data_IF_538769820243
#
_entry.id   IF_538769820243
#
_cell.length_a   1.000
_cell.length_b   1.000
_cell.length_c   1.000
_cell.angle_alpha   90.00
_cell.angle_beta   90.00
_cell.angle_gamma   90.00
#
_symmetry.space_group_name_H-M   'P 1'
#
loop_
_entity.id
_entity.type
_entity.pdbx_description
1 polymer ?
#
# COMPACT_ATOMS: atom_id res chain seq x y z
N UNK A 1 -13.32 92.74 -79.98
CA UNK A 1 -12.77 92.11 -78.71
C UNK A 1 -13.56 91.51 -78.25
N UNK A 2 -14.96 91.38 -78.17
CA UNK A 2 -15.53 90.61 -77.27
C UNK A 2 -16.17 89.65 -77.76
N UNK A 3 -15.67 88.82 -79.05
CA UNK A 3 -16.31 87.63 -79.65
C UNK A 3 -14.97 86.47 -79.14
N UNK A 4 -13.58 86.58 -78.84
CA UNK A 4 -12.76 86.46 -78.86
C UNK A 4 -12.88 85.84 -77.06
N UNK A 5 -13.58 86.71 -76.26
CA UNK A 5 -13.82 86.70 -74.49
C UNK A 5 -15.24 85.95 -74.35
N UNK A 6 -16.30 85.65 -75.39
CA UNK A 6 -16.95 85.07 -75.02
C UNK A 6 -16.97 83.43 -75.32
N UNK A 7 -15.71 82.90 -76.38
CA UNK A 7 -15.19 81.77 -76.70
C UNK A 7 -14.71 80.95 -75.29
N UNK A 8 -13.83 82.32 -74.88
CA UNK A 8 -12.90 81.78 -73.72
C UNK A 8 -14.03 81.28 -72.36
N UNK A 9 -14.99 82.37 -72.32
CA UNK A 9 -15.85 82.06 -71.14
C UNK A 9 -16.66 80.68 -71.32
N UNK A 10 -17.08 80.27 -72.41
CA UNK A 10 -17.93 79.02 -72.64
C UNK A 10 -16.96 77.69 -72.56
N UNK A 11 -15.72 77.99 -73.13
CA UNK A 11 -14.93 77.14 -72.45
C UNK A 11 -14.25 76.95 -71.47
N UNK A 12 -13.96 78.08 -70.60
CA UNK A 12 -13.69 77.84 -69.38
C UNK A 12 -14.70 77.29 -68.43
N UNK A 13 -16.19 77.37 -68.52
CA UNK A 13 -17.49 77.46 -68.06
C UNK A 13 -17.68 75.64 -68.20
N UNK A 14 -17.51 75.00 -69.55
CA UNK A 14 -17.26 73.67 -69.86
C UNK A 14 -16.49 73.13 -68.80
N UNK A 15 -15.04 73.19 -68.84
CA UNK A 15 -13.82 72.77 -68.29
C UNK A 15 -14.41 73.13 -66.87
N UNK A 16 -14.67 74.05 -65.89
CA UNK A 16 -15.45 73.71 -64.90
C UNK A 16 -16.51 72.88 -64.33
N UNK A 17 -17.22 72.79 -65.53
CA UNK A 17 -18.51 71.79 -65.19
C UNK A 17 -18.01 69.95 -64.99
N UNK A 18 -17.23 69.86 -66.03
CA UNK A 18 -16.26 68.75 -66.33
C UNK A 18 -15.28 68.37 -65.30
N UNK A 19 -14.71 69.26 -64.48
CA UNK A 19 -14.04 69.43 -63.04
C UNK A 19 -15.06 68.89 -62.15
N UNK A 20 -16.88 69.80 -62.03
CA UNK A 20 -17.66 69.13 -61.30
C UNK A 20 -17.76 67.75 -60.74
N UNK A 21 -18.13 67.21 -62.17
CA UNK A 21 -18.41 65.67 -62.71
C UNK A 21 -17.62 65.15 -62.26
N UNK A 22 -16.24 65.09 -62.33
CA UNK A 22 -15.09 64.82 -62.12
C UNK A 22 -15.01 64.40 -60.79
N UNK A 23 -14.90 65.31 -59.66
CA UNK A 23 -15.33 65.40 -58.26
C UNK A 23 -16.59 64.58 -57.54
N UNK A 24 -17.27 65.07 -58.30
CA UNK A 24 -18.52 64.21 -58.06
C UNK A 24 -18.41 63.05 -58.30
N UNK A 25 -18.27 62.20 -59.18
CA UNK A 25 -17.57 60.50 -59.13
C UNK A 25 -16.32 60.54 -58.58
N UNK A 26 -15.23 61.50 -58.24
CA UNK A 26 -14.70 60.73 -57.29
C UNK A 26 -14.80 60.57 -55.79
N UNK A 27 -16.21 61.52 -55.58
CA UNK A 27 -16.77 61.57 -54.07
C UNK A 27 -17.87 60.05 -53.99
N UNK A 28 -18.51 59.96 -55.19
CA UNK A 28 -19.34 58.52 -55.48
C UNK A 28 -18.27 57.29 -54.67
N UNK A 29 -17.35 57.19 -55.72
CA UNK A 29 -16.34 55.94 -55.59
C UNK A 29 -15.81 56.17 -54.31
N UNK A 30 -15.03 57.11 -53.81
CA UNK A 30 -14.77 56.98 -52.45
C UNK A 30 -16.11 56.78 -51.39
N UNK A 31 -17.12 57.04 -51.44
CA UNK A 31 -18.02 56.55 -50.49
C UNK A 31 -18.45 55.04 -50.67
N UNK A 32 -18.46 54.61 -52.00
CA UNK A 32 -18.86 53.42 -52.15
C UNK A 32 -17.28 52.28 -51.54
N UNK A 33 -16.09 52.97 -52.14
CA UNK A 33 -15.11 52.37 -51.45
C UNK A 33 -15.42 52.41 -50.18
N UNK A 34 -15.65 53.13 -49.39
CA UNK A 34 -15.46 53.32 -47.94
C UNK A 34 -16.69 52.11 -47.65
N UNK A 35 -17.99 52.33 -47.96
CA UNK A 35 -19.39 51.31 -47.97
C UNK A 35 -18.48 49.75 -47.69
N UNK A 36 -18.05 49.30 -48.96
CA UNK A 36 -17.26 48.15 -49.86
C UNK A 36 -16.51 47.59 -48.50
N UNK A 37 -15.29 48.54 -47.66
CA UNK A 37 -14.28 48.56 -47.14
C UNK A 37 -15.01 48.24 -46.03
N UNK A 38 -15.95 48.88 -45.26
CA UNK A 38 -16.73 48.52 -43.91
C UNK A 38 -17.11 47.55 -43.68
N UNK A 39 -18.11 46.77 -45.30
CA UNK A 39 -18.66 45.40 -45.36
C UNK A 39 -17.49 44.45 -44.80
N UNK A 40 -16.80 44.93 -45.69
CA UNK A 40 -15.51 43.61 -45.66
C UNK A 40 -14.91 43.50 -44.72
N UNK A 41 -14.74 44.51 -43.58
CA UNK A 41 -14.28 44.13 -42.27
C UNK A 41 -14.96 44.08 -41.62
N UNK A 42 -16.22 44.24 -41.60
CA UNK A 42 -17.46 43.90 -40.98
C UNK A 42 -17.34 42.23 -40.81
N UNK A 43 -17.35 41.68 -42.31
CA UNK A 43 -17.53 40.41 -42.53
C UNK A 43 -16.30 39.48 -42.23
N UNK A 44 -15.33 39.96 -42.41
CA UNK A 44 -13.83 39.71 -41.56
C UNK A 44 -13.85 39.01 -39.98
N UNK A 45 -14.24 40.08 -39.41
CA UNK A 45 -14.47 40.18 -37.88
C UNK A 45 -15.37 39.18 -37.73
N UNK A 46 -16.65 38.67 -37.96
CA UNK A 46 -17.47 37.95 -37.80
C UNK A 46 -17.19 36.89 -37.78
N UNK A 47 -16.06 36.51 -39.23
CA UNK A 47 -15.82 34.93 -39.45
C UNK A 47 -14.60 35.05 -38.58
N UNK A 48 -13.93 35.82 -38.22
CA UNK A 48 -13.02 35.67 -37.00
C UNK A 48 -13.26 35.40 -35.81
N UNK A 49 -14.45 36.23 -35.38
CA UNK A 49 -15.21 35.70 -34.32
C UNK A 49 -15.85 34.20 -34.23
N UNK A 50 -16.70 33.85 -35.48
CA UNK A 50 -17.04 32.59 -35.70
C UNK A 50 -16.18 31.68 -35.37
N UNK A 51 -14.53 31.90 -35.99
CA UNK A 51 -13.55 31.25 -36.04
C UNK A 51 -13.45 30.86 -34.79
N UNK A 52 -12.98 31.76 -33.74
CA UNK A 52 -12.35 31.89 -32.35
C UNK A 52 -13.47 30.86 -31.70
N UNK A 53 -14.48 31.51 -31.53
CA UNK A 53 -15.83 30.57 -31.05
C UNK A 53 -15.70 28.80 -31.17
N UNK A 54 -15.76 28.55 -32.14
CA UNK A 54 -15.58 26.95 -32.74
C UNK A 54 -14.26 26.55 -32.04
N UNK A 55 -13.25 27.00 -32.48
CA UNK A 55 -12.05 26.90 -31.07
C UNK A 55 -11.83 26.58 -30.07
N UNK A 56 -12.69 27.75 -29.67
CA UNK A 56 -13.03 27.56 -27.97
C UNK A 56 -13.73 26.17 -27.61
N UNK A 57 -14.88 26.24 -28.39
CA UNK A 57 -15.63 24.99 -28.18
C UNK A 57 -14.94 23.48 -28.09
N UNK A 58 -14.00 23.26 -29.59
CA UNK A 58 -13.37 22.60 -30.10
C UNK A 58 -12.15 22.15 -28.80
N UNK A 59 -11.59 23.25 -28.26
CA UNK A 59 -10.60 22.24 -27.37
C UNK A 59 -11.42 22.35 -25.90
N UNK A 60 -12.44 22.80 -25.22
CA UNK A 60 -13.46 22.62 -24.31
C UNK A 60 -13.62 21.18 -24.43
N UNK A 61 -14.06 20.71 -25.76
CA UNK A 61 -14.56 19.24 -26.03
C UNK A 61 -13.46 18.51 -25.99
N UNK A 62 -12.29 18.52 -26.07
CA UNK A 62 -10.84 17.83 -26.25
C UNK A 62 -10.33 18.11 -24.78
N UNK A 63 -11.07 18.42 -23.81
CA UNK A 63 -10.42 18.88 -22.24
C UNK A 63 -11.19 18.03 -21.16
N UNK A 64 -12.53 17.94 -22.01
CA UNK A 64 -14.03 17.29 -21.11
C UNK A 64 -13.97 15.35 -20.74
N UNK A 65 -12.74 14.96 -21.63
CA UNK A 65 -12.57 13.50 -21.19
C UNK A 65 -11.54 13.63 -20.50
N UNK A 66 -10.77 14.31 -20.46
CA UNK A 66 -9.42 14.99 -19.62
C UNK A 66 -9.73 15.25 -18.13
N UNK A 67 -11.05 16.24 -17.76
CA UNK A 67 -11.30 16.94 -16.58
C UNK A 67 -12.33 15.12 -15.83
N UNK A 68 -12.77 14.51 -16.64
CA UNK A 68 -13.88 13.72 -16.10
C UNK A 68 -12.56 12.30 -15.76
N UNK A 69 -11.87 12.06 -16.65
CA UNK A 69 -10.56 11.16 -15.83
C UNK A 69 -10.34 10.88 -14.78
N UNK A 70 -9.41 12.46 -14.85
CA UNK A 70 -8.86 13.18 -13.68
C UNK A 70 -9.56 12.82 -12.09
N UNK A 71 -11.00 13.29 -12.36
CA UNK A 71 -12.37 13.51 -11.18
C UNK A 71 -12.63 11.68 -10.90
N UNK A 72 -12.62 10.73 -12.05
CA UNK A 72 -12.43 9.66 -11.94
C UNK A 72 -11.47 9.11 -11.23
N UNK A 73 -10.41 9.22 -10.84
CA UNK A 73 -9.05 9.01 -10.61
C UNK A 73 -9.41 9.74 -9.14
N UNK A 74 -9.58 10.60 -9.12
CA UNK A 74 -9.55 11.29 -7.64
C UNK A 74 -10.23 10.40 -6.49
N UNK A 75 -11.75 10.12 -7.58
CA UNK A 75 -12.77 9.51 -6.26
C UNK A 75 -12.13 8.09 -6.48
N UNK A 76 -11.77 7.27 -7.32
CA UNK A 76 -11.33 6.09 -7.08
C UNK A 76 -9.95 6.26 -5.61
N UNK A 77 -9.06 7.31 -6.03
CA UNK A 77 -8.05 7.57 -5.07
C UNK A 77 -8.35 7.36 -3.76
N UNK A 78 -9.61 8.30 -3.70
CA UNK A 78 -10.38 8.93 -2.36
C UNK A 78 -11.10 7.53 -1.88
N UNK A 79 -11.63 6.24 -2.39
CA UNK A 79 -12.29 5.33 -2.20
C UNK A 79 -10.88 4.57 -1.38
N UNK A 80 -9.97 4.24 -2.07
CA UNK A 80 -8.73 3.25 -1.88
C UNK A 80 -8.40 4.01 -0.70
N UNK A 81 -7.68 4.83 -0.36
CA UNK A 81 -7.66 5.65 0.74
C UNK A 81 -7.88 5.45 2.31
N UNK A 82 -9.68 5.68 1.70
CA UNK A 82 -10.62 5.44 2.74
C UNK A 82 -10.71 3.77 3.17
N UNK A 83 -10.85 3.06 2.02
CA UNK A 83 -10.75 1.86 2.35
C UNK A 83 -9.58 1.35 3.30
N UNK A 84 -8.04 1.82 3.30
CA UNK A 84 -6.98 1.84 3.37
C UNK A 84 -7.17 2.47 4.90
N UNK A 85 -7.76 3.34 5.20
CA UNK A 85 -7.47 3.73 7.09
C UNK A 85 -8.77 3.05 7.48
N UNK A 86 -9.81 2.63 6.94
CA UNK A 86 -10.74 1.95 7.74
C UNK A 86 -10.11 0.09 8.53
N UNK A 87 -9.52 -0.25 7.13
CA UNK A 87 -8.43 -1.36 7.26
C UNK A 87 -7.86 -1.54 8.53
N UNK A 88 -6.50 -0.10 8.36
CA UNK A 88 -5.87 0.27 9.45
C UNK A 88 -5.94 0.32 10.70
N UNK A 89 -7.66 1.05 10.82
CA UNK A 89 -8.70 1.34 12.17
C UNK A 89 -9.05 0.02 12.62
N UNK A 90 -9.51 -0.67 11.84
CA UNK A 90 -9.94 -1.91 12.39
C UNK A 90 -8.48 -3.18 12.72
N UNK A 91 -7.62 -3.03 12.15
CA UNK A 91 -6.33 -3.93 12.65
C UNK A 91 -5.83 -2.91 14.14
N UNK A 92 -6.19 -2.14 14.01
CA UNK A 92 -5.53 -1.12 15.49
C UNK A 92 -6.51 -1.77 16.54
N UNK A 93 -7.37 -1.94 16.36
CA UNK A 93 -8.66 -2.33 17.16
C UNK A 93 -8.06 -3.81 17.67
N UNK A 94 -7.95 -4.43 16.68
CA UNK A 94 -8.21 -6.08 16.84
C UNK A 94 -6.62 -6.09 17.67
N UNK A 95 -5.80 -5.66 17.44
CA UNK A 95 -4.06 -5.49 18.03
C UNK A 95 -4.31 -4.55 19.70
N UNK A 96 -5.29 -3.80 19.96
CA UNK A 96 -6.00 -3.34 21.25
C UNK A 96 -6.45 -4.55 21.74
N UNK A 97 -7.33 -5.35 21.16
CA UNK A 97 -8.05 -6.37 22.10
C UNK A 97 -7.25 -7.42 22.11
N UNK A 98 -6.31 -7.29 21.42
CA UNK A 98 -5.06 -8.75 21.89
C UNK A 98 -4.40 -8.12 23.01
N UNK A 99 -4.05 -7.20 23.17
CA UNK A 99 -3.17 -6.01 24.06
C UNK A 99 -4.06 -6.12 25.47
N UNK A 100 -5.47 -5.88 25.73
CA UNK A 100 -6.00 -6.06 26.14
C UNK A 100 -6.34 -7.59 27.14
N UNK A 101 -6.50 -8.56 25.80
CA UNK A 101 -6.59 -9.99 26.13
C UNK A 101 -5.18 -10.56 27.22
N UNK A 102 -4.22 -9.61 26.74
CA UNK A 102 -2.34 -9.72 27.56
C UNK A 102 -2.72 -9.01 29.29
N UNK A 103 -3.62 -8.10 29.11
CA UNK A 103 -3.95 -7.63 30.95
C UNK A 103 -4.23 -8.21 31.29
N UNK A 104 -5.39 -8.83 31.09
CA UNK A 104 -6.46 -9.81 31.73
C UNK A 104 -5.82 -10.98 31.80
N UNK A 105 -4.61 -11.34 31.32
CA UNK A 105 -3.95 -12.65 31.83
C UNK A 105 -3.14 -12.53 32.14
N UNK A 106 -2.22 -10.73 32.65
CA UNK A 106 -1.79 -10.59 33.63
C UNK A 106 -2.05 -11.05 35.40
N UNK A 107 -3.65 -10.47 35.18
CA UNK A 107 -4.34 -10.91 36.76
C UNK A 107 -4.33 -12.42 36.71
N UNK A 108 -5.13 -13.06 36.00
CA UNK A 108 -4.85 -14.58 35.82
C UNK A 108 -3.56 -14.94 36.39
N UNK A 109 -2.54 -14.33 36.17
CA UNK A 109 -0.85 -14.97 36.03
C UNK A 109 -0.63 -15.57 37.16
N UNK A 110 -0.97 -15.77 38.50
CA UNK A 110 -0.62 -16.64 39.78
C UNK A 110 -1.35 -18.13 39.67
N UNK A 111 -2.32 -18.20 38.88
CA UNK A 111 -2.82 -19.96 38.43
C UNK A 111 -2.17 -20.42 37.36
N UNK A 112 -1.85 -19.15 36.14
CA UNK A 112 -0.82 -20.16 35.26
C UNK A 112 0.45 -20.19 35.79
N UNK A 113 0.93 -19.47 36.20
CA UNK A 113 2.54 -19.66 36.77
C UNK A 113 2.95 -20.85 37.34
N UNK A 114 1.75 -21.64 38.42
CA UNK A 114 2.12 -22.89 39.13
C UNK A 114 1.53 -24.26 37.76
N UNK A 115 1.18 -23.95 37.01
CA UNK A 115 0.75 -25.08 35.67
C UNK A 115 1.42 -24.89 35.11
N UNK A 116 2.25 -23.99 34.15
CA UNK A 116 3.59 -23.22 33.67
C UNK A 116 4.84 -24.01 33.85
N UNK A 117 5.27 -24.37 35.24
CA UNK A 117 6.09 -25.37 35.55
C UNK A 117 6.14 -26.63 35.09
N UNK A 118 5.22 -27.17 34.61
CA UNK A 118 5.02 -28.66 34.05
C UNK A 118 5.36 -28.04 32.66
N UNK A 119 6.41 -29.09 32.53
CA UNK A 119 7.04 -28.91 31.04
C UNK A 119 5.67 -29.33 29.67
N UNK A 120 4.87 -30.42 29.98
CA UNK A 120 4.13 -30.77 29.26
C UNK A 120 2.53 -29.70 29.13
N UNK A 121 2.47 -29.56 30.26
CA UNK A 121 1.25 -27.79 29.81
C UNK A 121 1.49 -26.81 29.69
N UNK A 122 3.18 -26.41 29.90
CA UNK A 122 3.63 -25.61 28.97
C UNK A 122 3.70 -25.65 27.57
N UNK A 123 3.98 -26.39 27.12
CA UNK A 123 3.95 -26.96 25.64
C UNK A 123 2.28 -27.04 24.85
N UNK A 124 1.74 -27.65 25.80
CA UNK A 124 -0.07 -27.26 25.26
C UNK A 124 -0.17 -26.18 25.49
N UNK A 125 0.14 -25.03 26.27
CA UNK A 125 -0.31 -24.01 26.33
C UNK A 125 0.32 -22.64 25.17
N UNK A 126 1.55 -23.00 25.09
CA UNK A 126 2.12 -22.82 23.67
C UNK A 126 1.47 -23.11 22.56
N UNK A 127 1.36 -24.35 22.33
CA UNK A 127 0.77 -24.62 21.29
C UNK A 127 -0.80 -23.94 20.83
N UNK A 128 -1.85 -24.12 21.86
CA UNK A 128 -2.90 -23.32 22.14
C UNK A 128 -3.24 -21.93 21.61
N UNK A 129 -1.52 -20.97 22.19
CA UNK A 129 -1.96 -19.54 21.99
C UNK A 129 -1.95 -19.47 20.51
N UNK A 130 -0.45 -20.38 20.12
CA UNK A 130 -0.51 -20.45 18.46
C UNK A 130 -1.43 -20.87 17.91
N UNK A 131 -2.11 -21.75 17.93
CA UNK A 131 -3.55 -21.46 17.52
C UNK A 131 -4.46 -20.78 17.34
N UNK A 132 -4.59 -20.23 18.61
CA UNK A 132 -5.46 -18.72 18.36
C UNK A 132 -5.02 -17.49 17.69
N UNK A 133 -3.59 -17.51 17.55
CA UNK A 133 -2.97 -16.30 17.34
C UNK A 133 -3.33 -16.75 15.21
N UNK A 134 -3.13 -17.65 15.00
CA UNK A 134 -3.26 -18.09 13.80
C UNK A 134 -5.10 -18.11 13.49
N UNK A 135 -5.85 -18.23 13.53
CA UNK A 135 -7.03 -18.16 13.85
C UNK A 135 -7.70 -16.54 13.62
N UNK A 136 -7.33 -15.83 14.37
CA UNK A 136 -7.45 -14.47 14.94
C UNK A 136 -6.86 -13.63 13.44
N UNK A 137 -5.69 -14.31 13.14
CA UNK A 137 -4.89 -13.67 11.62
C UNK A 137 -5.99 -13.85 10.24
N UNK A 138 -6.99 -14.78 10.79
CA UNK A 138 -8.01 -15.22 9.40
C UNK A 138 -7.64 -16.30 8.76
N UNK A 139 -6.67 -17.48 9.16
CA UNK A 139 -6.08 -18.32 8.76
C UNK A 139 -6.65 -19.83 9.36
N UNK A 140 -7.11 -20.25 8.16
CA UNK A 140 -8.00 -21.49 8.46
C UNK A 140 -7.33 -22.84 8.68
N UNK A 141 -7.69 -23.80 9.45
CA UNK A 141 -6.63 -24.89 9.50
C UNK A 141 -7.27 -26.17 8.51
N UNK A 142 -6.08 -26.50 8.06
CA UNK A 142 -5.75 -27.66 6.99
C UNK A 142 -5.61 -27.00 5.63
N UNK A 143 -6.24 -25.44 5.58
CA UNK A 143 -6.24 -24.15 4.35
C UNK A 143 -4.89 -24.09 4.10
N UNK A 144 -4.78 -22.37 5.42
CA UNK A 144 -3.57 -22.21 5.63
C UNK A 144 -2.63 -22.32 6.46
N UNK A 145 -3.14 -23.41 7.37
CA UNK A 145 -1.64 -24.06 7.64
C UNK A 145 -2.12 -25.10 8.86
N UNK A 146 -1.12 -26.23 9.06
CA UNK A 146 -0.76 -27.38 9.48
C UNK A 146 0.07 -27.88 10.85
N UNK A 147 -1.00 -28.18 11.96
CA UNK A 147 0.11 -28.76 13.11
C UNK A 147 0.98 -29.55 13.26
N UNK A 148 1.63 -29.93 13.47
CA UNK A 148 2.77 -31.17 13.58
C UNK A 148 3.09 -31.56 12.58
N UNK A 149 3.45 -30.77 11.46
CA UNK A 149 3.51 -31.59 9.90
C UNK A 149 4.75 -31.95 10.15
N UNK A 150 5.17 -33.30 10.03
CA UNK A 150 6.34 -33.89 9.98
C UNK A 150 6.86 -34.22 8.76
N UNK A 151 8.04 -33.62 8.34
CA UNK A 151 8.62 -33.16 7.02
C UNK A 151 9.95 -34.16 7.57
N UNK A 152 10.59 -34.10 5.99
CA UNK A 152 12.31 -34.61 5.97
C UNK A 152 12.96 -33.49 5.18
N UNK A 153 13.99 -32.90 5.58
CA UNK A 153 14.99 -32.13 4.60
C UNK A 153 16.04 -32.72 3.76
N UNK A 154 16.52 -31.60 3.39
CA UNK A 154 17.15 -32.54 2.12
C UNK A 154 18.05 -33.41 2.55
N UNK A 155 18.57 -33.38 3.89
CA UNK A 155 19.63 -34.03 4.73
C UNK A 155 19.23 -35.10 5.49
N UNK A 156 17.91 -35.44 5.14
CA UNK A 156 17.36 -36.82 5.94
C UNK A 156 16.66 -36.68 6.96
N UNK A 157 16.97 -35.73 7.59
CA UNK A 157 16.97 -35.43 8.63
C UNK A 157 15.23 -35.15 9.20
N UNK A 158 14.44 -35.97 9.69
CA UNK A 158 13.27 -35.93 9.94
C UNK A 158 12.99 -34.39 11.41
N UNK A 159 11.72 -33.47 10.78
CA UNK A 159 11.90 -32.32 11.42
C UNK A 159 10.38 -32.38 11.64
N UNK A 160 10.03 -31.67 12.99
CA UNK A 160 8.44 -31.39 13.52
C UNK A 160 8.33 -30.20 14.16
N UNK A 161 8.02 -29.31 12.75
CA UNK A 161 7.36 -27.72 13.64
C UNK A 161 6.80 -27.75 14.01
N UNK A 162 6.62 -27.00 15.31
CA UNK A 162 4.86 -26.86 16.07
C UNK A 162 3.59 -26.94 15.14
N UNK A 163 4.32 -25.71 14.02
CA UNK A 163 3.09 -25.51 13.13
C UNK A 163 3.74 -25.14 11.85
N UNK A 164 3.28 -25.34 10.50
CA UNK A 164 3.40 -24.80 9.12
C UNK A 164 2.59 -24.12 8.72
N UNK A 165 2.60 -23.03 8.08
CA UNK A 165 1.37 -22.07 7.42
C UNK A 165 2.14 -21.71 6.36
N UNK A 166 1.16 -22.02 5.94
CA UNK A 166 0.88 -22.19 4.18
C UNK A 166 1.03 -20.42 4.03
N UNK A 167 2.04 -20.06 2.84
CA UNK A 167 1.71 -18.72 1.82
C UNK A 167 1.37 -19.01 0.43
N UNK A 168 0.93 -17.89 0.02
CA UNK A 168 0.44 -17.31 -1.53
C UNK A 168 1.27 -18.56 -2.36
N UNK A 169 1.46 -18.72 -3.77
CA UNK A 169 2.66 -19.54 -4.45
C UNK A 169 2.95 -20.77 -4.18
N UNK A 170 2.74 -21.87 -3.08
CA UNK A 170 2.85 -22.52 -2.93
C UNK A 170 4.28 -22.54 -1.79
N UNK A 171 4.65 -21.68 -1.78
CA UNK A 171 5.36 -20.98 -0.41
C UNK A 171 4.85 -21.53 1.30
N UNK A 172 5.67 -21.50 2.14
CA UNK A 172 5.35 -21.76 3.62
C UNK A 172 6.62 -21.20 4.45
N UNK A 173 6.05 -21.26 5.80
CA UNK A 173 6.68 -20.31 6.79
C UNK A 173 6.74 -21.79 7.53
N UNK A 174 7.71 -21.85 8.74
CA UNK A 174 7.29 -22.89 9.91
C UNK A 174 7.17 -21.77 11.27
N UNK A 175 7.07 -22.19 12.29
CA UNK A 175 6.55 -21.53 13.30
C UNK A 175 6.66 -22.70 14.59
N UNK A 176 7.47 -22.12 15.18
CA UNK A 176 8.12 -23.08 16.59
C UNK A 176 7.73 -22.45 17.98
N UNK A 177 7.21 -22.77 18.86
CA UNK A 177 6.00 -21.97 19.80
C UNK A 177 7.37 -22.35 21.03
N UNK A 178 8.42 -22.79 21.24
CA UNK A 178 9.07 -23.62 22.33
C UNK A 178 9.69 -22.34 23.05
N UNK A 179 9.33 -21.90 24.02
CA UNK A 179 9.59 -20.71 25.39
C UNK A 179 10.02 -21.28 26.35
N UNK A 180 11.53 -21.18 26.82
CA UNK A 180 12.05 -22.00 28.46
C UNK A 180 11.42 -20.43 29.24
N UNK A 181 10.92 -21.20 29.95
CA UNK A 181 9.84 -20.31 30.64
C UNK A 181 10.41 -20.39 32.32
N UNK A 182 11.44 -21.60 32.01
CA UNK A 182 11.75 -21.78 33.96
C UNK A 182 12.49 -20.78 34.79
N UNK A 183 13.73 -20.24 34.06
CA UNK A 183 14.62 -18.78 34.48
C UNK A 183 13.30 -17.74 34.85
N UNK A 184 12.02 -17.75 33.54
CA UNK A 184 11.66 -16.39 33.67
C UNK A 184 10.16 -16.89 35.16
N UNK A 185 10.14 -17.53 35.67
CA UNK A 185 9.16 -18.21 36.50
C UNK A 185 10.09 -17.90 37.87
N UNK A 186 11.45 -18.28 38.17
CA UNK A 186 12.10 -18.63 39.01
C UNK A 186 12.47 -16.99 39.09
N UNK A 187 12.47 -16.19 38.61
CA UNK A 187 12.37 -14.72 38.59
C UNK A 187 11.42 -14.20 39.31
N UNK A 188 10.14 -14.89 39.40
CA UNK A 188 9.00 -14.13 39.70
C UNK A 188 8.89 -13.95 41.16
N UNK A 189 9.83 -15.29 41.68
CA UNK A 189 9.64 -16.47 42.75
C UNK A 189 11.16 -15.66 43.93
N UNK A 190 11.71 -14.99 43.21
CA UNK A 190 13.25 -14.60 43.82
C UNK A 190 13.34 -13.36 45.07
N UNK A 191 13.68 -13.77 45.80
CA UNK A 191 13.40 -13.11 47.30
C UNK A 191 14.30 -11.59 47.34
N UNK A 192 14.95 -11.77 46.42
CA UNK A 192 16.12 -10.55 46.50
C UNK A 192 16.45 -10.06 44.92
N UNK A 193 16.44 -8.61 45.02
CA UNK A 193 16.51 -8.21 43.28
C UNK A 193 17.78 -8.72 42.32
N UNK A 194 18.47 -8.61 42.90
CA UNK A 194 20.08 -9.71 43.14
C UNK A 194 19.91 -10.97 42.29
N UNK A 195 19.30 -11.89 42.49
CA UNK A 195 18.81 -12.89 42.41
C UNK A 195 17.59 -12.97 41.58
N UNK A 196 16.37 -12.02 41.39
CA UNK A 196 15.47 -12.21 40.09
C UNK A 196 16.69 -11.24 38.97
N UNK A 197 17.09 -10.27 38.79
CA UNK A 197 18.03 -9.98 37.88
C UNK A 197 18.80 -11.08 37.10
N UNK A 198 19.76 -11.98 38.18
CA UNK A 198 20.45 -13.25 37.61
C UNK A 198 19.92 -14.01 36.85
N UNK A 199 18.03 -14.25 36.95
CA UNK A 199 17.14 -15.33 36.56
C UNK A 199 16.78 -14.66 35.12
N UNK A 200 16.28 -13.43 35.44
CA UNK A 200 15.84 -12.47 34.11
C UNK A 200 16.97 -13.10 32.87
N UNK A 201 18.39 -12.53 33.07
CA UNK A 201 19.27 -12.71 32.42
C UNK A 201 19.29 -14.23 31.97
N UNK A 202 19.64 -15.00 32.26
CA UNK A 202 19.09 -16.21 32.60
C UNK A 202 18.34 -16.88 31.46
N UNK A 203 16.72 -15.99 31.70
CA UNK A 203 15.77 -16.01 30.65
C UNK A 203 16.07 -15.63 29.41
N UNK A 204 16.64 -14.37 29.35
CA UNK A 204 17.32 -13.77 27.48
C UNK A 204 18.25 -14.85 27.12
N UNK A 205 19.42 -15.54 28.07
CA UNK A 205 20.19 -16.48 27.79
C UNK A 205 20.10 -17.93 26.87
N UNK A 206 18.82 -17.95 27.36
CA UNK A 206 17.80 -19.38 27.14
C UNK A 206 17.29 -19.47 26.06
N UNK A 207 16.19 -18.08 25.39
CA UNK A 207 15.61 -17.46 24.10
C UNK A 207 17.12 -17.50 23.19
N UNK A 208 17.58 -16.68 22.96
CA UNK A 208 19.03 -16.94 21.95
C UNK A 208 19.34 -18.43 21.66
N UNK A 209 19.79 -19.07 23.03
CA UNK A 209 20.24 -20.48 22.70
C UNK A 209 18.77 -21.11 21.73
N UNK A 210 17.83 -21.32 22.29
CA UNK A 210 16.83 -21.62 21.23
C UNK A 210 16.55 -21.52 19.85
N UNK A 211 17.18 -19.88 19.65
CA UNK A 211 17.06 -19.17 18.41
C UNK A 211 18.39 -20.19 17.77
N UNK A 212 19.76 -20.41 18.35
CA UNK A 212 20.55 -21.05 17.98
C UNK A 212 20.04 -22.33 17.30
N UNK A 213 19.67 -23.20 18.24
CA UNK A 213 18.98 -24.64 17.89
C UNK A 213 17.92 -24.45 16.61
N UNK A 214 16.96 -24.08 16.65
CA UNK A 214 16.44 -23.38 15.58
C UNK A 214 16.79 -23.34 14.56
N UNK A 215 18.12 -21.92 14.20
CA UNK A 215 18.89 -22.23 12.88
C UNK A 215 19.36 -23.46 12.83
N UNK A 216 20.41 -24.07 13.63
CA UNK A 216 20.74 -25.29 13.36
C UNK A 216 20.40 -26.31 12.48
N UNK A 217 18.63 -26.24 13.37
CA UNK A 217 17.70 -27.30 12.33
C UNK A 217 17.57 -27.18 10.58
N UNK A 218 18.01 -26.02 10.46
CA UNK A 218 18.04 -25.90 8.56
C UNK A 218 17.16 -25.87 8.09
N UNK A 219 15.68 -25.72 8.74
CA UNK A 219 14.50 -25.71 8.19
C UNK A 219 14.38 -25.09 6.33
N UNK A 220 15.30 -24.09 5.98
CA UNK A 220 15.64 -23.82 4.73
C UNK A 220 16.26 -24.54 3.33
N UNK A 221 16.48 -25.83 3.61
CA UNK A 221 16.82 -26.93 3.19
C UNK A 221 15.69 -28.03 2.66
N UNK A 222 14.76 -27.39 2.70
CA UNK A 222 13.70 -28.64 1.90
C UNK A 222 13.61 -28.72 0.58
N UNK A 223 13.33 -29.80 0.12
CA UNK A 223 13.51 -29.56 -1.66
C UNK A 223 12.16 -30.09 -2.30
N UNK A 224 11.16 -29.47 -1.60
CA UNK A 224 9.66 -29.26 -1.87
C UNK A 224 9.30 -27.95 -1.06
N UNK A 225 9.69 -26.80 -1.64
CA UNK A 225 9.45 -25.86 -1.23
C UNK A 225 10.30 -25.25 0.37
N UNK A 226 11.04 -24.37 -0.22
CA UNK A 226 12.13 -23.59 0.98
C UNK A 226 10.98 -22.74 1.77
N UNK A 227 11.52 -22.49 2.91
CA UNK A 227 10.29 -22.20 4.09
C UNK A 227 11.48 -20.64 3.72
N UNK A 228 10.89 -19.08 3.36
CA UNK A 228 11.44 -18.08 3.89
C UNK A 228 12.58 -18.04 4.95
N UNK A 229 11.76 -17.98 6.21
CA UNK A 229 12.32 -17.97 7.36
C UNK A 229 11.50 -18.55 8.32
N UNK A 230 11.89 -19.20 9.33
CA UNK A 230 11.74 -19.95 10.25
C UNK A 230 11.20 -18.60 11.99
N UNK A 231 9.99 -18.61 12.09
CA UNK A 231 9.12 -18.30 12.98
C UNK A 231 9.69 -18.45 14.53
N UNK A 232 10.13 -18.42 15.50
CA UNK A 232 10.06 -18.19 17.03
C UNK A 232 9.05 -17.83 17.48
N UNK A 233 7.75 -18.70 17.99
CA UNK A 233 7.14 -17.74 18.68
C UNK A 233 6.97 -17.77 20.30
N UNK A 234 6.75 -16.68 21.04
CA UNK A 234 6.89 -15.76 22.18
C UNK A 234 5.79 -15.97 22.60
N UNK A 235 4.68 -17.32 23.26
CA UNK A 235 3.33 -16.97 23.25
C UNK A 235 2.47 -16.03 24.13
N UNK A 236 3.40 -14.86 24.62
CA UNK A 236 3.18 -13.97 25.56
C UNK A 236 4.19 -12.08 24.87
N UNK A 237 2.98 -11.17 25.06
CA UNK A 237 3.29 -10.18 24.93
C UNK A 237 4.57 -9.74 26.14
N UNK A 238 4.53 -10.06 27.04
CA UNK A 238 5.21 -9.97 28.46
C UNK A 238 6.57 -10.99 28.52
N UNK A 239 6.39 -11.77 27.63
CA UNK A 239 7.48 -12.84 27.35
C UNK A 239 8.50 -11.75 26.60
N UNK A 240 7.79 -11.79 25.92
CA UNK A 240 8.80 -11.03 24.62
C UNK A 240 9.58 -9.79 24.86
N UNK A 241 8.69 -8.93 25.75
CA UNK A 241 9.75 -7.20 26.06
C UNK A 241 10.45 -8.24 26.98
N UNK A 242 10.12 -8.89 28.00
CA UNK A 242 11.47 -9.31 28.90
C UNK A 242 12.58 -9.89 28.37
N UNK A 243 12.05 -10.73 27.39
CA UNK A 243 13.25 -11.11 26.32
C UNK A 243 14.38 -10.31 25.80
N UNK A 244 13.69 -9.12 25.17
CA UNK A 244 14.24 -7.96 24.73
C UNK A 244 15.00 -7.28 25.79
N UNK A 245 14.42 -6.77 26.80
CA UNK A 245 15.02 -5.94 27.90
C UNK A 245 16.38 -6.51 28.29
N UNK A 246 16.02 -7.97 28.21
CA UNK A 246 17.88 -8.83 28.77
C UNK A 246 18.67 -8.84 27.28
N UNK A 247 18.10 -8.69 26.00
CA UNK A 247 18.25 -8.67 24.94
C UNK A 247 18.21 -7.52 23.96
N UNK A 248 18.66 -6.51 23.86
CA UNK A 248 18.62 -5.74 23.05
C UNK A 248 18.57 -5.56 21.33
N UNK A 249 19.58 -6.73 21.46
CA UNK A 249 20.15 -7.05 20.10
C UNK A 249 19.03 -8.31 19.60
N UNK A 250 18.34 -8.90 20.40
CA UNK A 250 17.59 -10.45 20.18
C UNK A 250 16.55 -10.42 18.85
N UNK A 251 16.71 -9.40 17.93
CA UNK A 251 15.83 -9.46 17.16
C UNK A 251 16.79 -9.33 15.79
N UNK A 252 18.04 -8.45 15.81
CA UNK A 252 19.25 -8.52 14.56
C UNK A 252 19.41 -9.96 14.53
N UNK A 253 19.68 -10.25 16.24
CA UNK A 253 20.78 -11.59 16.01
C UNK A 253 20.15 -12.90 15.26
N UNK A 254 18.64 -13.00 16.01
CA UNK A 254 18.19 -13.63 14.83
C UNK A 254 17.56 -13.68 13.35
N UNK A 255 17.37 -12.33 13.31
CA UNK A 255 17.06 -12.27 11.89
C UNK A 255 18.83 -12.56 10.39
N UNK A 256 19.36 -12.45 11.57
CA UNK A 256 21.59 -12.69 11.04
C UNK A 256 21.01 -14.26 10.75
N UNK A 257 20.32 -14.95 11.56
CA UNK A 257 20.41 -16.58 11.42
C UNK A 257 19.10 -17.23 10.57
N UNK A 258 18.09 -16.14 9.64
CA UNK A 258 16.79 -16.50 9.00
C UNK A 258 15.47 -16.88 10.14
N UNK A 259 16.13 -16.31 11.62
CA UNK A 259 14.78 -16.77 12.21
C UNK A 259 14.12 -14.66 12.66
N UNK A 260 12.78 -15.65 12.29
CA UNK A 260 11.88 -14.31 13.20
C UNK A 260 11.58 -14.45 14.28
N UNK A 261 11.43 -13.10 15.50
CA UNK A 261 10.62 -13.82 16.74
C UNK A 261 9.75 -12.62 16.51
N UNK A 262 8.70 -13.65 17.25
CA UNK A 262 7.43 -12.77 17.05
C UNK A 262 6.53 -13.34 18.36
N UNK A 263 6.10 -12.43 18.95
CA UNK A 263 4.69 -12.44 20.11
C UNK A 263 3.67 -12.94 19.61
N UNK A 264 2.53 -12.83 19.86
CA UNK A 264 1.00 -12.76 19.29
C UNK A 264 0.67 -11.92 18.43
N UNK A 265 0.98 -10.37 18.88
CA UNK A 265 0.37 -8.88 18.20
C UNK A 265 1.45 -9.14 16.84
N UNK A 266 2.68 -9.41 17.00
CA UNK A 266 3.78 -9.38 15.83
C UNK A 266 3.55 -10.68 14.87
N UNK A 267 2.77 -11.99 15.08
CA UNK A 267 2.90 -12.81 14.03
C UNK A 267 1.53 -12.49 14.08
N UNK A 268 0.35 -12.22 13.92
CA UNK A 268 -1.07 -11.98 13.64
C UNK A 268 -0.31 -10.60 12.49
N UNK A 269 -0.01 -9.56 12.83
CA UNK A 269 0.79 -8.77 11.65
C UNK A 269 1.62 -9.37 10.71
N UNK A 270 2.48 -10.16 11.07
CA UNK A 270 2.76 -10.90 10.06
C UNK A 270 2.03 -11.80 9.05
N UNK A 271 1.74 -12.78 9.67
CA UNK A 271 0.52 -13.17 8.78
C UNK A 271 -0.26 -12.44 8.02
N UNK A 272 -1.04 -11.49 8.43
CA UNK A 272 -2.01 -10.63 7.80
C UNK A 272 -1.18 -10.08 6.35
N UNK A 273 0.16 -9.33 7.01
CA UNK A 273 0.64 -8.92 6.06
C UNK A 273 1.28 -9.89 4.69
N UNK A 274 1.37 -10.92 5.33
CA UNK A 274 1.71 -12.06 4.05
C UNK A 274 0.44 -12.20 3.40
N UNK A 275 -0.76 -12.88 3.98
CA UNK A 275 -1.86 -12.85 3.31
C UNK A 275 -2.40 -11.61 2.28
N UNK A 276 -1.97 -10.56 2.86
CA UNK A 276 -2.69 -9.74 1.82
C UNK A 276 -1.41 -9.56 0.90
N UNK A 277 -0.41 -9.41 0.91
CA UNK A 277 1.19 -9.12 -0.02
C UNK A 277 0.38 -10.33 -1.04
N UNK A 278 0.37 -11.40 -0.72
CA UNK A 278 0.31 -12.71 -1.84
C UNK A 278 -1.26 -12.74 -2.77
N UNK A 279 -2.42 -12.11 -1.81
CA UNK A 279 -3.62 -12.05 -2.08
C UNK A 279 -3.74 -10.52 -3.71
N UNK A 280 -2.66 -10.37 -3.42
CA UNK A 280 -2.28 -9.03 -4.55
C UNK A 280 -1.71 -9.86 -5.68
N UNK A 281 -0.13 -10.26 -5.04
CA UNK A 281 0.32 -11.16 -6.34
C UNK A 281 -0.47 -12.01 -7.40
N UNK A 282 -1.29 -13.09 -6.48
CA UNK A 282 -2.38 -14.05 -6.97
C UNK A 282 -3.33 -13.42 -7.97
N UNK A 283 -3.93 -11.86 -7.96
CA UNK A 283 -4.48 -11.37 -8.28
C UNK A 283 -3.71 -11.14 -9.77
N UNK A 284 -2.17 -10.47 -9.52
CA UNK A 284 -1.86 -9.87 -10.74
C UNK A 284 -1.53 -11.20 -11.74
N UNK A 285 -0.97 -12.36 -11.19
CA UNK A 285 -0.48 -13.21 -11.90
C UNK A 285 -2.13 -14.05 -12.72
N UNK A 286 -3.57 -14.20 -12.31
CA UNK A 286 -4.68 -14.75 -13.16
C UNK A 286 -4.57 -13.06 -14.04
N UNK A 287 -4.55 -11.93 -13.46
CA UNK A 287 -4.75 -10.90 -14.63
C UNK A 287 -4.05 -11.03 -15.89
N UNK A 288 -2.51 -11.90 -15.83
CA UNK A 288 -1.70 -11.84 -16.58
C UNK A 288 -1.93 -13.10 -17.89
N UNK A 289 -2.71 -13.94 -17.04
CA UNK A 289 -3.28 -15.34 -17.29
C UNK A 289 -4.35 -14.82 -18.46
N UNK A 290 -5.37 -13.97 -17.87
CA UNK A 290 -6.62 -13.80 -18.40
C UNK A 290 -5.97 -13.10 -20.09
N UNK A 291 -5.45 -11.78 -19.72
CA UNK A 291 -4.35 -11.17 -20.78
C UNK A 291 -3.86 -12.03 -21.80
N UNK A 292 -3.11 -13.12 -21.63
CA UNK A 292 -2.31 -14.48 -22.20
C UNK A 292 -3.51 -15.15 -23.33
N UNK A 293 -4.43 -16.11 -22.33
CA UNK A 293 -5.61 -16.47 -22.97
C UNK A 293 -6.52 -15.72 -23.96
N UNK A 294 -6.45 -13.88 -23.99
CA UNK A 294 -7.21 -13.51 -24.85
C UNK A 294 -6.86 -12.98 -26.12
N UNK A 295 -5.53 -13.43 -26.33
CA UNK A 295 -4.81 -13.12 -27.74
C UNK A 295 -4.88 -14.37 -28.85
#
# INVERSE_FOLDING_TARGET
MDSAVAVAQTQRDAAIQRLEELTADREVLVNQFKVLADQTLQEQARRADAAAEQRLKHTEALMTPVKDSLAALNSQLTHVENQRHAQAAELGEQVRQVMATGESLRRETNALSTALRKPQVRGAWGELQLHRVVEIAGMLDHCDFYEQASGVTSADTRIRPDMKVMLGGGKFVYVDSKVPLSAFLDAQEATSDGDRQARLKQFGENVKSHVDQLSAKQYWKSDTGTPEFVVLFIPSEALGAEALAQRPDLHEYAAGRNIIVATPTTLIGLLRAVAYGWKQAALADSAAEVFALGR
#
